data_IF_901921692075
#
_entry.id   IF_901921692075
#
_cell.length_a   1.000
_cell.length_b   1.000
_cell.length_c   1.000
_cell.angle_alpha   90.00
_cell.angle_beta   90.00
_cell.angle_gamma   90.00
#
_symmetry.space_group_name_H-M   'P 1'
#
loop_
_entity.id
_entity.type
_entity.pdbx_description
1 polymer ?
#
# COMPACT_ATOMS: atom_id res chain seq x y z
N UNK A 1 6.38 -8.14 -21.56
CA UNK A 1 6.59 -7.83 -19.85
C UNK A 1 7.07 -6.46 -19.62
N UNK A 2 6.92 -6.07 -19.01
CA UNK A 2 6.85 -4.82 -18.16
C UNK A 2 7.98 -4.48 -17.78
N UNK A 3 8.89 -3.68 -17.93
CA UNK A 3 10.10 -3.44 -16.91
C UNK A 3 10.10 -2.87 -15.99
N UNK A 4 10.38 -3.34 -14.52
CA UNK A 4 10.38 -2.65 -13.38
C UNK A 4 10.80 -1.21 -13.11
N UNK A 5 12.05 -1.22 -13.42
CA UNK A 5 13.04 -0.04 -13.83
C UNK A 5 12.81 1.23 -14.58
N UNK A 6 11.99 0.79 -16.10
CA UNK A 6 11.23 1.85 -17.44
C UNK A 6 10.08 2.63 -16.92
N UNK A 7 9.39 1.73 -15.80
CA UNK A 7 8.28 2.18 -15.53
C UNK A 7 8.19 3.01 -14.10
N UNK A 8 9.23 2.97 -13.78
CA UNK A 8 9.70 3.64 -11.87
C UNK A 8 9.61 5.09 -12.30
N UNK A 9 8.91 6.01 -11.65
CA UNK A 9 8.85 7.70 -11.61
C UNK A 9 9.82 7.89 -11.37
N UNK A 10 10.28 9.31 -12.07
CA UNK A 10 11.51 9.75 -11.09
C UNK A 10 11.39 10.26 -9.70
N UNK A 11 10.44 10.77 -8.81
CA UNK A 11 9.35 11.00 -7.58
C UNK A 11 9.17 9.58 -6.77
N UNK A 12 9.82 8.40 -7.38
CA UNK A 12 9.61 7.26 -6.68
C UNK A 12 10.16 7.23 -5.13
N UNK A 13 8.75 6.79 -4.39
CA UNK A 13 9.39 6.64 -2.60
C UNK A 13 9.93 5.21 -2.77
N UNK A 14 10.88 5.14 -1.60
CA UNK A 14 11.27 4.05 -1.02
C UNK A 14 10.87 3.41 -0.31
N UNK A 15 10.61 2.00 -0.30
CA UNK A 15 10.05 0.95 0.61
C UNK A 15 10.45 -0.63 -0.03
N UNK A 16 9.22 -1.09 0.13
CA UNK A 16 9.80 -2.80 0.93
C UNK A 16 9.39 -3.06 -1.22
N UNK A 17 10.36 -4.13 -1.60
CA UNK A 17 10.40 -5.02 -2.55
C UNK A 17 9.43 -6.28 -2.23
N UNK A 18 8.45 -6.11 -2.88
CA UNK A 18 7.33 -7.24 -3.22
C UNK A 18 7.35 -8.12 -4.30
N UNK A 19 7.21 -9.06 -4.46
CA UNK A 19 6.93 -10.07 -5.37
C UNK A 19 5.68 -10.32 -5.88
N UNK A 20 5.34 -9.62 -7.47
CA UNK A 20 4.29 -9.97 -8.30
C UNK A 20 4.25 -11.23 -9.58
N UNK A 21 3.15 -10.99 -10.09
CA UNK A 21 2.84 -12.18 -10.94
C UNK A 21 3.61 -12.11 -11.91
N UNK A 22 4.37 -11.09 -12.67
CA UNK A 22 5.57 -11.35 -13.44
C UNK A 22 7.15 -11.79 -12.86
N UNK A 23 6.44 -12.37 -11.45
CA UNK A 23 8.16 -12.98 -10.88
C UNK A 23 8.80 -11.58 -10.62
N UNK A 24 8.79 -10.72 -11.01
CA UNK A 24 10.05 -9.23 -10.77
C UNK A 24 9.51 -8.57 -9.48
N UNK A 25 10.44 -8.25 -8.83
CA UNK A 25 10.16 -7.19 -6.93
C UNK A 25 9.49 -5.91 -7.84
N UNK A 26 8.75 -5.30 -7.59
CA UNK A 26 8.14 -3.86 -7.34
C UNK A 26 8.39 -3.10 -6.28
N UNK A 27 8.65 -2.06 -6.13
CA UNK A 27 8.81 -1.59 -4.72
C UNK A 27 7.70 -0.88 -4.32
N UNK A 28 7.09 -1.15 -3.65
CA UNK A 28 5.74 -0.79 -2.71
C UNK A 28 6.15 0.17 -1.53
N UNK A 29 6.41 1.86 -1.48
CA UNK A 29 6.41 2.94 -0.63
C UNK A 29 6.19 2.42 0.64
N UNK A 30 7.01 2.75 1.76
CA UNK A 30 6.66 2.58 3.00
C UNK A 30 5.89 3.92 3.59
N UNK A 31 5.20 3.82 4.93
CA UNK A 31 4.38 5.12 5.57
C UNK A 31 4.80 5.91 5.57
N UNK A 32 5.09 7.08 5.15
CA UNK A 32 5.78 8.58 5.19
C UNK A 32 6.45 8.75 6.88
N UNK A 33 7.45 9.31 6.42
CA UNK A 33 8.24 9.70 7.67
C UNK A 33 7.78 11.03 8.43
N UNK A 34 7.42 11.19 9.86
CA UNK A 34 6.77 12.15 10.78
C UNK A 34 8.45 13.25 9.83
N UNK A 35 7.30 14.47 9.89
CA UNK A 35 8.27 15.53 9.38
C UNK A 35 8.87 16.01 10.66
N UNK A 36 10.04 16.46 10.62
CA UNK A 36 10.69 17.05 11.43
C UNK A 36 10.49 18.34 11.50
N UNK A 37 10.95 19.39 12.39
CA UNK A 37 10.23 20.78 12.37
C UNK A 37 11.00 21.33 11.00
N UNK A 38 9.91 21.76 10.43
CA UNK A 38 10.22 22.16 8.76
C UNK A 38 10.68 21.40 7.98
N UNK A 39 10.51 20.68 7.70
CA UNK A 39 9.89 19.59 6.70
C UNK A 39 8.64 20.22 5.76
N UNK A 40 8.73 20.82 4.59
CA UNK A 40 7.71 20.68 3.61
C UNK A 40 6.79 19.27 3.54
N UNK A 41 5.47 19.90 3.48
CA UNK A 41 4.76 18.33 3.72
C UNK A 41 4.30 17.80 1.98
N UNK A 42 5.24 18.05 1.07
CA UNK A 42 4.98 17.81 -0.29
C UNK A 42 5.89 16.89 -1.08
N UNK A 43 6.52 16.13 0.10
CA UNK A 43 7.73 15.05 -0.45
C UNK A 43 7.31 13.49 -0.39
N UNK A 44 6.01 13.19 0.33
CA UNK A 44 5.67 11.67 0.57
C UNK A 44 3.99 11.74 0.69
N UNK A 45 3.43 9.84 0.95
CA UNK A 45 2.31 9.80 0.45
C UNK A 45 1.32 10.55 1.62
N UNK A 46 1.25 11.39 1.83
CA UNK A 46 0.12 12.51 2.41
C UNK A 46 -0.61 12.82 1.68
N UNK A 47 -1.15 13.08 0.17
CA UNK A 47 -2.36 12.94 -0.46
C UNK A 47 -3.64 12.60 0.24
N UNK A 48 -4.42 13.45 0.15
CA UNK A 48 -5.72 13.12 1.20
C UNK A 48 -6.32 11.90 0.21
N UNK A 49 -6.36 11.38 -0.71
CA UNK A 49 -7.03 10.24 -1.39
C UNK A 49 -6.34 8.87 -0.62
N UNK A 50 -4.67 8.94 -0.43
CA UNK A 50 -4.06 7.89 0.42
C UNK A 50 -4.25 7.78 1.86
N UNK A 51 -4.49 9.26 2.51
CA UNK A 51 -5.01 8.75 3.97
C UNK A 51 -6.62 8.95 4.20
N UNK A 52 -7.10 8.69 3.32
CA UNK A 52 -8.84 8.26 3.11
C UNK A 52 -9.10 6.61 2.78
N UNK A 53 -7.61 6.14 1.61
CA UNK A 53 -7.49 4.74 1.77
C UNK A 53 -7.03 4.20 3.15
N UNK A 54 -6.23 4.49 3.90
CA UNK A 54 -5.51 3.68 4.78
C UNK A 54 -6.50 4.02 5.77
N UNK A 55 -7.97 5.25 6.05
CA UNK A 55 -8.65 4.94 7.17
C UNK A 55 -9.45 3.88 7.01
N UNK A 56 -9.90 3.95 5.74
CA UNK A 56 -11.24 2.68 5.21
C UNK A 56 -10.52 1.20 5.23
N UNK A 57 -9.02 1.23 5.83
CA UNK A 57 -8.76 -0.26 5.72
C UNK A 57 -8.78 -0.35 7.46
N UNK A 58 -8.30 0.86 7.88
CA UNK A 58 -8.14 0.55 9.37
C UNK A 58 -10.10 0.59 9.94
N UNK A 59 -10.62 1.12 9.36
CA UNK A 59 -12.43 0.91 9.49
C UNK A 59 -12.84 -0.51 8.90
N UNK A 60 -12.51 -1.06 8.68
CA UNK A 60 -12.83 -2.40 7.93
C UNK A 60 -13.25 -3.34 9.05
N UNK A 61 -14.28 -3.48 9.16
CA UNK A 61 -15.05 -4.67 10.25
C UNK A 61 -15.51 -5.90 9.47
N UNK A 62 -15.10 -6.32 8.65
CA UNK A 62 -15.29 -7.51 7.46
C UNK A 62 -14.10 -7.66 6.87
N UNK A 63 -13.93 -9.09 6.73
CA UNK A 63 -12.70 -9.72 5.88
C UNK A 63 -13.09 -9.32 5.22
N UNK A 64 -14.14 -9.74 3.92
CA UNK A 64 -13.80 -8.80 2.48
C UNK A 64 -13.85 -7.92 2.38
N UNK A 65 -14.13 -6.80 3.38
CA UNK A 65 -13.96 -5.36 2.84
C UNK A 65 -12.91 -4.88 3.37
N UNK A 66 -12.36 -5.17 4.25
CA UNK A 66 -10.89 -5.46 4.37
C UNK A 66 -9.60 -5.96 3.14
N UNK A 67 -10.42 -6.80 2.42
CA UNK A 67 -9.45 -7.53 1.67
C UNK A 67 -9.49 -6.63 0.34
N UNK A 68 -10.16 -6.03 0.25
CA UNK A 68 -10.61 -5.06 -1.31
C UNK A 68 -10.12 -3.57 -0.87
N UNK A 69 -10.09 -3.22 0.65
CA UNK A 69 -9.72 -1.97 0.91
C UNK A 69 -7.87 -1.79 0.84
N UNK A 70 -7.26 -3.00 1.48
CA UNK A 70 -5.81 -3.78 1.38
C UNK A 70 -5.32 -3.49 0.36
N UNK A 71 -6.57 -4.29 -1.13
CA UNK A 71 -6.07 -4.42 -2.32
C UNK A 71 -6.15 -2.83 -3.33
N UNK A 72 -7.09 -2.51 -2.76
CA UNK A 72 -6.94 -0.91 -3.03
C UNK A 72 -5.95 0.18 -2.95
N UNK A 73 -5.18 0.06 -1.55
CA UNK A 73 -4.33 0.60 -1.07
C UNK A 73 -3.39 -0.06 -2.16
N UNK A 74 -2.87 -1.13 -2.09
CA UNK A 74 -1.71 -1.90 -2.71
C UNK A 74 -1.67 -1.29 -4.57
N UNK A 75 -2.75 -1.19 -4.61
CA UNK A 75 -2.74 -0.47 -6.01
C UNK A 75 -2.41 0.92 -5.88
N UNK A 76 -2.86 1.63 -4.93
CA UNK A 76 -2.69 3.12 -5.04
C UNK A 76 -0.95 3.47 -5.25
N UNK A 77 -0.31 2.65 -4.02
CA UNK A 77 0.84 2.43 -3.94
C UNK A 77 1.87 1.86 -4.88
N UNK A 78 1.64 1.23 -5.78
CA UNK A 78 1.92 1.00 -6.45
C UNK A 78 1.98 2.06 -8.07
N UNK A 79 0.99 2.45 -8.16
CA UNK A 79 0.71 3.56 -9.05
C UNK A 79 1.40 5.00 -8.79
N UNK A 80 1.74 4.92 -7.59
CA UNK A 80 2.37 6.17 -6.97
C UNK A 80 4.09 6.14 -7.46
N UNK A 81 4.60 4.83 -7.80
CA UNK A 81 5.31 4.94 -7.93
C UNK A 81 6.22 4.54 -9.10
N UNK A 82 5.35 4.04 -10.14
CA UNK A 82 5.57 3.30 -11.09
C UNK A 82 4.59 3.83 -12.33
N UNK A 83 4.43 4.39 -13.59
CA UNK A 83 4.00 4.88 -14.37
C UNK A 83 3.03 3.91 -15.38
N UNK A 84 1.87 3.01 -14.23
CA UNK A 84 0.94 1.70 -15.27
C UNK A 84 0.00 2.33 -15.44
N UNK A 85 -0.40 1.66 -16.24
CA UNK A 85 -2.11 1.92 -17.00
C UNK A 85 -2.99 0.67 -16.36
N UNK A 86 -4.30 0.39 -16.28
CA UNK A 86 -5.14 0.00 -15.05
C UNK A 86 -5.06 -1.81 -15.67
N UNK A 87 -4.56 -2.25 -16.95
CA UNK A 87 -4.40 -2.73 -17.48
C UNK A 87 -3.19 -3.48 -16.92
N UNK A 88 -1.96 -2.76 -16.94
CA UNK A 88 -0.86 -3.43 -16.57
C UNK A 88 -0.95 -3.81 -14.72
N UNK A 89 -1.33 -3.17 -14.05
CA UNK A 89 -1.65 -3.02 -12.33
C UNK A 89 -2.22 -4.73 -12.87
N UNK A 90 -3.23 -4.71 -13.41
CA UNK A 90 -4.41 -6.10 -13.65
C UNK A 90 -3.36 -7.33 -14.10
N UNK A 91 -2.54 -6.71 -15.19
CA UNK A 91 -1.59 -8.28 -15.18
C UNK A 91 -0.55 -8.65 -14.29
N UNK A 92 -0.44 -7.37 -13.37
CA UNK A 92 0.75 -7.99 -12.40
C UNK A 92 -0.04 -8.33 -11.27
N UNK A 93 -1.01 -7.86 -10.62
CA UNK A 93 -1.75 -8.78 -9.52
C UNK A 93 -2.58 -9.94 -9.64
N UNK A 94 -2.30 -10.42 -11.37
CA UNK A 94 -2.73 -11.61 -11.41
C UNK A 94 -1.81 -12.80 -11.34
N UNK A 95 -1.84 -13.31 -10.26
CA UNK A 95 -1.68 -14.62 -9.98
C UNK A 95 -2.13 -15.88 -11.01
N UNK A 96 -1.32 -16.93 -11.45
CA UNK A 96 -1.94 -18.19 -11.81
C UNK A 96 -2.52 -19.14 -10.42
N UNK A 97 -3.88 -19.92 -10.90
CA UNK A 97 -4.18 -20.73 -9.93
C UNK A 97 -3.33 -21.25 -9.21
N UNK A 98 -2.66 -21.87 -8.03
CA UNK A 98 -1.83 -22.47 -7.10
C UNK A 98 -0.48 -22.13 -7.41
N UNK A 99 -0.50 -21.00 -7.64
CA UNK A 99 1.21 -20.02 -7.77
C UNK A 99 1.06 -19.58 -6.01
N UNK A 100 2.07 -20.18 -5.47
CA UNK A 100 2.81 -19.85 -4.46
C UNK A 100 3.10 -18.52 -3.86
N UNK A 101 3.16 -17.64 -5.16
CA UNK A 101 3.57 -16.26 -4.75
C UNK A 101 2.26 -15.35 -4.86
N UNK A 102 1.15 -16.08 -5.20
CA UNK A 102 -0.35 -15.77 -4.32
C UNK A 102 -0.45 -15.19 -2.71
N UNK A 103 0.00 -16.53 -2.18
CA UNK A 103 0.01 -16.21 -0.86
C UNK A 103 1.18 -15.28 0.05
N UNK A 104 1.97 -15.23 -0.84
CA UNK A 104 3.37 -14.85 -0.23
C UNK A 104 3.10 -13.46 -0.42
N UNK A 105 2.15 -13.24 -1.86
CA UNK A 105 1.62 -11.31 -2.33
C UNK A 105 0.78 -11.03 -0.90
N UNK A 106 -0.21 -12.24 -0.55
CA UNK A 106 -1.42 -11.99 0.17
C UNK A 106 -0.65 -11.18 1.64
N UNK A 107 0.06 -11.71 1.93
CA UNK A 107 1.11 -11.84 3.45
C UNK A 107 1.48 -10.74 3.85
N UNK A 108 2.36 -10.37 3.05
CA UNK A 108 3.07 -9.14 2.46
C UNK A 108 2.37 -7.78 2.35
N UNK A 109 0.94 -8.12 1.53
CA UNK A 109 0.31 -6.71 1.22
C UNK A 109 -0.45 -6.56 3.11
N UNK A 110 -0.61 -7.73 3.48
CA UNK A 110 -1.30 -7.52 4.90
C UNK A 110 -0.20 -6.90 5.97
N UNK A 111 0.75 -7.31 6.01
CA UNK A 111 2.13 -6.44 6.45
C UNK A 111 1.94 -5.22 5.99
N UNK A 112 1.95 -4.72 4.70
CA UNK A 112 2.68 -3.26 4.65
C UNK A 112 1.16 -2.63 4.80
N UNK A 113 0.02 -2.92 4.69
CA UNK A 113 -1.30 -2.09 4.79
C UNK A 113 -1.26 -2.36 6.45
N UNK A 114 -0.92 -2.87 6.59
CA UNK A 114 -0.91 -3.02 8.74
C UNK A 114 0.19 -1.64 9.17
N UNK A 115 1.20 -1.51 8.36
CA UNK A 115 2.08 -0.21 9.02
C UNK A 115 1.56 0.64 8.77
N UNK A 116 0.90 0.97 7.34
CA UNK A 116 0.21 2.08 6.86
C UNK A 116 -0.84 2.18 7.95
N UNK A 117 -1.44 1.26 8.45
CA UNK A 117 -2.30 1.71 9.47
C UNK A 117 -1.96 2.19 10.79
N UNK A 118 -0.76 1.78 11.32
CA UNK A 118 -0.22 1.80 12.70
C UNK A 118 0.26 3.03 12.19
N UNK A 119 0.86 3.77 11.33
CA UNK A 119 1.08 4.66 10.99
C UNK A 119 -0.12 6.21 11.26
N UNK A 120 -1.00 5.95 10.29
CA UNK A 120 -2.02 6.73 10.47
C UNK A 120 -2.71 6.96 12.17
N UNK A 121 -2.85 5.78 13.02
CA UNK A 121 -3.33 5.88 13.69
C UNK A 121 -2.33 6.11 15.08
N UNK A 122 -0.72 6.27 14.67
CA UNK A 122 0.19 6.71 15.09
C UNK A 122 0.31 8.09 15.18
N UNK A 123 -0.47 9.19 13.95
CA UNK A 123 -0.65 10.27 13.57
C UNK A 123 -1.96 10.77 14.51
N UNK A 124 -3.35 10.22 14.52
CA UNK A 124 -4.21 10.08 14.95
C UNK A 124 -4.39 10.15 15.78
N UNK A 125 -4.58 10.68 17.48
CA UNK A 125 -4.33 10.09 18.75
C UNK A 125 -5.66 9.56 19.11
N UNK A 126 -6.74 9.74 18.40
CA UNK A 126 -8.35 9.78 18.70
C UNK A 126 -8.54 9.07 17.59
N UNK A 127 -8.78 8.67 16.54
CA UNK A 127 -9.09 7.92 15.79
C UNK A 127 -8.92 6.40 15.75
N UNK A 128 -7.41 5.74 16.46
CA UNK A 128 -7.96 4.52 16.29
C UNK A 128 -7.50 3.91 17.76
N UNK A 129 -8.33 4.65 18.40
CA UNK A 129 -8.97 4.48 20.13
C UNK A 129 -10.09 3.72 20.01
N UNK A 130 -11.26 4.27 19.30
CA UNK A 130 -12.21 3.10 19.28
C UNK A 130 -11.65 1.78 18.80
N UNK A 131 -10.86 1.13 18.26
CA UNK A 131 -10.71 -0.46 17.99
C UNK A 131 -9.97 -1.04 18.60
N UNK A 132 -9.68 -0.50 19.90
CA UNK A 132 -9.19 -1.13 21.18
C UNK A 132 -10.40 -1.79 21.94
N UNK A 133 -11.66 -1.37 21.99
CA UNK A 133 -12.63 -1.39 23.00
C UNK A 133 -14.06 -1.54 22.54
N UNK A 134 -14.57 -2.75 21.94
CA UNK A 134 -15.56 -3.72 22.05
C UNK A 134 -14.99 -4.89 22.16
N UNK A 135 -16.04 -5.50 23.48
CA UNK A 135 -15.94 -6.70 23.93
C UNK A 135 -16.49 -7.55 22.76
#
# INVERSE_FOLDING_TARGET
MLDEKNQRRPDAVLGRPIRLADGQRWIFPDPPTRPGPGEDETGGLRESDYLAMVAEVAESDSQPDRLRNELALMIHLLTRNYDLEPADVKALLRFPEDDPGHAEFRDVSRQVAAEHVRWYCGQDASGCRDLQGRP
#
